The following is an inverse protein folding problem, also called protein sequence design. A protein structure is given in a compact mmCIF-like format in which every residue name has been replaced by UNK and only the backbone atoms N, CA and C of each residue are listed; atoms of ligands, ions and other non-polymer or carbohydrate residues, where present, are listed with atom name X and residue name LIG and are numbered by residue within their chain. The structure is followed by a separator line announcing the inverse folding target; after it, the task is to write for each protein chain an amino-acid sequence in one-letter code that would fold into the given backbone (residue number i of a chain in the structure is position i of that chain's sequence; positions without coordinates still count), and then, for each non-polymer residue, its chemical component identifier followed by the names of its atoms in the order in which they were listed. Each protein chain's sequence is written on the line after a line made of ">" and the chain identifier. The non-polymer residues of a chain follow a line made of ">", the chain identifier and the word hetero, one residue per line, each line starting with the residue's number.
data_IF_541426350437
#
_entry.id   IF_541426350437
#
_cell.length_a   1.000
_cell.length_b   1.000
_cell.length_c   1.000
_cell.angle_alpha   90.00
_cell.angle_beta   90.00
_cell.angle_gamma   90.00
#
_symmetry.space_group_name_H-M   'P 1'
#
loop_
_entity.id
_entity.type
_entity.pdbx_description
1 polymer ?
#
# COMPACT_ATOMS: atom_id res chain seq x y z
N UNK A 1 -4.21 18.10 -4.19
CA UNK A 1 -2.66 18.52 -4.95
C UNK A 1 -2.43 17.68 -6.18
N UNK A 2 -2.62 17.75 -7.05
CA UNK A 2 -2.62 17.29 -8.27
C UNK A 2 -0.65 16.03 -8.39
N UNK A 3 -0.52 15.13 -8.83
CA UNK A 3 0.47 14.09 -9.10
C UNK A 3 1.56 15.04 -9.13
N UNK A 4 1.73 16.06 -10.31
CA UNK A 4 2.41 16.56 -11.34
C UNK A 4 3.08 17.70 -10.36
N UNK A 5 1.93 18.43 -9.07
CA UNK A 5 2.89 19.53 -8.13
C UNK A 5 3.28 18.91 -7.30
N UNK A 6 3.10 17.61 -6.55
CA UNK A 6 3.56 17.08 -5.64
C UNK A 6 5.21 16.77 -6.33
N UNK A 7 5.58 16.20 -7.26
CA UNK A 7 6.62 15.84 -7.92
C UNK A 7 7.32 16.91 -8.26
N UNK A 8 6.70 18.60 -8.78
CA UNK A 8 7.55 19.25 -8.81
C UNK A 8 8.08 19.92 -7.80
N UNK A 9 7.32 19.86 -6.24
CA UNK A 9 7.40 20.58 -5.11
C UNK A 9 8.65 19.81 -4.34
N UNK A 10 8.63 18.53 -4.19
CA UNK A 10 9.33 17.04 -4.08
C UNK A 10 10.60 16.97 -4.44
N UNK A 11 10.56 17.36 -5.90
CA UNK A 11 12.22 17.42 -6.67
C UNK A 11 12.86 18.20 -6.74
N UNK A 12 13.56 18.68 -5.68
CA UNK A 12 14.40 19.56 -6.01
C UNK A 12 15.73 19.01 -5.71
N UNK A 13 16.30 20.06 -6.89
CA UNK A 13 17.89 20.06 -7.08
C UNK A 13 18.76 20.42 -5.85
N UNK A 14 19.45 19.96 -4.97
CA UNK A 14 20.12 20.29 -3.67
C UNK A 14 21.03 21.05 -4.50
N UNK A 15 21.39 20.82 -6.12
CA UNK A 15 23.08 22.00 -6.20
C UNK A 15 22.47 23.44 -6.61
N UNK A 16 21.01 23.35 -6.96
CA UNK A 16 20.01 25.18 -7.14
C UNK A 16 20.53 26.10 -5.92
N UNK A 17 20.37 25.44 -4.86
CA UNK A 17 20.40 26.06 -3.94
C UNK A 17 21.46 26.74 -3.12
N UNK A 18 22.10 27.93 -3.35
CA UNK A 18 22.40 28.80 -3.12
C UNK A 18 22.98 29.04 -1.54
N UNK A 19 24.39 28.56 -1.03
CA UNK A 19 24.60 28.66 0.00
C UNK A 19 24.32 27.48 1.52
N UNK A 20 23.73 26.21 0.50
CA UNK A 20 23.31 25.16 1.28
C UNK A 20 24.57 24.15 0.51
N UNK A 21 25.15 22.82 1.43
CA UNK A 21 26.28 22.68 0.73
C UNK A 21 25.78 20.75 1.36
N UNK A 22 26.55 20.10 0.83
CA UNK A 22 26.58 18.69 1.00
C UNK A 22 27.11 18.01 2.72
N UNK A 23 27.36 18.79 3.02
CA UNK A 23 27.96 18.71 4.36
C UNK A 23 27.76 19.72 5.79
N UNK A 24 26.44 20.12 5.03
CA UNK A 24 25.57 20.61 6.05
C UNK A 24 25.04 20.32 7.28
N UNK A 25 25.08 20.85 8.57
CA UNK A 25 25.11 19.69 9.69
C UNK A 25 23.29 19.95 10.30
N UNK A 26 22.98 21.40 9.16
CA UNK A 26 21.30 22.31 9.37
C UNK A 26 20.39 20.89 9.07
N UNK A 27 19.86 20.94 10.21
CA UNK A 27 18.25 20.18 9.69
C UNK A 27 17.37 20.52 8.56
N UNK A 28 17.71 22.09 7.79
CA UNK A 28 17.01 22.44 7.24
C UNK A 28 17.32 22.21 5.76
N UNK A 29 18.96 21.58 5.76
CA UNK A 29 19.52 21.12 4.43
C UNK A 29 18.40 20.11 3.50
N UNK A 30 18.93 21.02 2.51
CA UNK A 30 18.28 20.57 1.33
C UNK A 30 19.16 19.53 0.72
N UNK A 31 20.34 19.41 1.12
CA UNK A 31 21.52 17.94 0.86
C UNK A 31 21.09 17.20 1.63
N UNK A 32 20.44 17.32 3.39
CA UNK A 32 20.38 16.18 3.89
C UNK A 32 19.00 15.80 3.30
N UNK A 33 18.25 16.42 3.02
CA UNK A 33 16.72 16.26 2.55
C UNK A 33 16.83 14.97 1.57
N UNK A 34 17.69 15.50 0.28
CA UNK A 34 18.61 14.55 -0.46
C UNK A 34 19.08 13.38 -0.20
N UNK A 35 19.98 13.28 0.84
CA UNK A 35 20.38 11.93 1.33
C UNK A 35 19.20 10.93 1.57
N UNK A 36 18.18 11.46 2.43
CA UNK A 36 17.31 10.86 3.21
C UNK A 36 16.30 10.25 1.99
N UNK A 37 15.85 10.92 0.85
CA UNK A 37 15.26 10.79 -0.11
C UNK A 37 15.82 9.72 -1.01
N UNK A 38 17.42 9.61 -1.07
CA UNK A 38 17.95 8.43 -1.90
C UNK A 38 17.80 7.36 -1.09
N UNK A 39 17.76 7.46 0.04
CA UNK A 39 17.82 6.24 1.00
C UNK A 39 16.52 5.36 1.19
N UNK A 40 15.57 6.89 1.52
CA UNK A 40 13.67 5.81 1.03
C UNK A 40 14.04 5.09 -0.40
N UNK A 41 13.86 5.73 -1.24
CA UNK A 41 14.23 5.17 -2.66
C UNK A 41 14.94 3.92 -3.01
N UNK A 42 16.07 4.08 -2.41
CA UNK A 42 16.58 2.48 -2.21
C UNK A 42 15.93 1.31 -1.34
N UNK A 43 15.13 2.04 -0.11
CA UNK A 43 14.43 1.03 0.35
C UNK A 43 13.23 0.22 -0.58
N UNK A 44 12.57 1.22 -0.94
CA UNK A 44 11.67 1.56 -1.79
C UNK A 44 11.64 0.11 -3.15
N UNK A 45 12.77 0.37 -3.77
CA UNK A 45 13.66 -0.53 -5.09
C UNK A 45 13.92 -2.02 -4.32
N UNK A 46 14.34 -1.86 -3.36
CA UNK A 46 14.70 -3.49 -2.33
C UNK A 46 13.38 -4.38 -2.40
N UNK A 47 11.95 -3.89 -2.14
CA UNK A 47 11.08 -4.14 -2.14
C UNK A 47 10.30 -4.29 -3.61
N UNK A 48 10.54 -3.35 -4.82
CA UNK A 48 10.04 -3.69 -5.78
C UNK A 48 10.40 -4.36 -7.08
N UNK A 49 11.93 -4.30 -6.71
CA UNK A 49 12.21 -5.31 -7.52
C UNK A 49 12.30 -7.01 -7.41
N UNK A 50 11.31 -7.48 -5.84
CA UNK A 50 10.88 -8.82 -5.56
C UNK A 50 9.13 -8.47 -5.55
N UNK A 51 8.47 -7.88 -6.36
CA UNK A 51 7.45 -8.03 -6.34
C UNK A 51 7.05 -8.71 -7.76
N UNK A 52 5.98 -10.01 -7.61
CA UNK A 52 5.56 -10.24 -8.39
C UNK A 52 6.45 -11.39 -9.46
N UNK A 53 7.65 -12.17 -8.98
CA UNK A 53 9.12 -12.58 -9.76
C UNK A 53 8.55 -13.31 -10.93
N UNK A 54 7.23 -13.48 -10.88
CA UNK A 54 6.62 -14.45 -12.15
C UNK A 54 6.16 -13.64 -13.43
N UNK A 55 6.00 -12.52 -13.30
CA UNK A 55 5.34 -11.55 -14.01
C UNK A 55 6.12 -10.79 -14.55
N UNK A 56 6.84 -10.95 -16.09
CA UNK A 56 7.20 -10.22 -17.26
C UNK A 56 6.66 -8.99 -16.88
N UNK A 57 5.82 -8.43 -16.76
CA UNK A 57 5.49 -6.47 -16.59
C UNK A 57 6.57 -6.20 -16.00
N UNK A 58 6.33 -6.58 -14.28
CA UNK A 58 6.88 -6.60 -13.21
C UNK A 58 8.50 -6.37 -13.47
N UNK A 59 9.22 -6.85 -14.27
CA UNK A 59 10.72 -7.26 -14.31
C UNK A 59 11.08 -6.00 -15.39
N UNK A 60 10.59 -5.25 -16.19
CA UNK A 60 10.74 -4.01 -16.94
C UNK A 60 11.17 -3.02 -16.07
N UNK A 61 12.13 -1.98 -16.18
CA UNK A 61 12.97 -1.45 -15.87
C UNK A 61 11.87 0.15 -15.29
N UNK A 62 11.37 0.52 -16.33
CA UNK A 62 10.22 1.47 -16.67
C UNK A 62 9.19 1.31 -15.65
N UNK A 63 8.61 0.34 -15.64
CA UNK A 63 7.92 -0.10 -14.92
C UNK A 63 8.03 -0.31 -12.83
N UNK A 64 9.14 -0.67 -13.28
CA UNK A 64 9.89 -0.83 -11.48
C UNK A 64 10.36 0.54 -10.98
N UNK A 65 10.78 1.76 -12.06
CA UNK A 65 11.06 3.07 -11.86
C UNK A 65 9.60 4.10 -11.50
N UNK A 66 8.61 3.61 -12.14
CA UNK A 66 7.00 4.11 -11.79
C UNK A 66 7.11 3.99 -10.82
N UNK A 67 6.86 2.19 -10.67
CA UNK A 67 6.44 1.73 -8.92
C UNK A 67 7.32 2.75 -7.33
N UNK A 68 8.48 2.87 -8.24
CA UNK A 68 9.36 3.59 -7.30
C UNK A 68 8.91 5.30 -6.93
N UNK A 69 8.79 5.99 -8.11
CA UNK A 69 8.39 7.13 -8.30
C UNK A 69 6.97 7.53 -7.52
N UNK A 70 5.66 6.54 -7.65
CA UNK A 70 4.71 6.22 -7.32
C UNK A 70 4.59 5.96 -5.31
N UNK A 71 5.34 5.55 -4.66
CA UNK A 71 5.71 4.90 -3.63
C UNK A 71 6.42 5.96 -3.05
N UNK A 72 7.13 6.34 -3.62
CA UNK A 72 8.65 7.48 -2.98
C UNK A 72 7.46 8.96 -2.47
N UNK A 73 7.18 9.02 -4.06
CA UNK A 73 5.82 10.92 -3.70
C UNK A 73 4.63 10.92 -2.55
N UNK A 74 4.11 9.06 -2.50
CA UNK A 74 3.02 8.92 -1.25
C UNK A 74 3.81 9.14 0.29
N UNK A 75 4.95 8.34 0.21
CA UNK A 75 5.60 8.40 1.78
C UNK A 75 6.26 9.50 1.98
N UNK A 76 6.95 10.92 0.76
CA UNK A 76 7.03 11.70 1.67
C UNK A 76 5.97 12.96 1.83
N UNK A 77 4.98 12.58 1.00
CA UNK A 77 3.87 13.38 1.24
C UNK A 77 3.01 13.17 2.39
N UNK A 78 3.21 11.75 2.64
CA UNK A 78 1.94 11.17 3.72
C UNK A 78 3.37 10.45 5.05
N UNK A 79 4.35 11.77 5.77
CA UNK A 79 5.30 11.69 6.30
C UNK A 79 5.40 11.23 7.65
N UNK A 80 3.63 10.87 8.24
CA UNK A 80 3.20 10.43 9.48
C UNK A 80 3.02 8.96 9.08
N UNK A 81 2.68 8.52 7.95
CA UNK A 81 2.97 6.86 7.29
C UNK A 81 4.28 6.59 7.17
N UNK A 82 4.83 7.15 6.07
CA UNK A 82 5.94 6.95 5.19
C UNK A 82 5.70 5.64 4.95
N UNK A 83 6.92 5.27 4.11
CA UNK A 83 6.85 3.91 3.07
C UNK A 83 6.71 3.26 3.97
N UNK A 84 6.15 1.83 3.73
CA UNK A 84 5.86 0.42 5.03
C UNK A 84 6.09 -0.04 4.22
N UNK A 85 6.81 -1.63 4.11
CA UNK A 85 6.92 -2.92 3.52
C UNK A 85 5.67 -3.61 3.50
N UNK A 86 5.36 -3.57 1.31
CA UNK A 86 3.81 -3.95 1.98
C UNK A 86 3.58 -3.41 0.77
N UNK A 87 3.56 -2.07 0.63
CA UNK A 87 2.64 -1.08 -0.08
C UNK A 87 2.87 -1.24 -1.33
N UNK A 88 4.47 -2.10 -1.85
CA UNK A 88 4.43 -2.20 -3.16
C UNK A 88 3.95 -3.55 -3.59
N UNK A 89 3.44 -3.70 -2.81
CA UNK A 89 2.23 -5.40 -3.12
C UNK A 89 0.81 -4.34 -3.80
N UNK A 90 0.15 -3.03 -2.86
CA UNK A 90 -0.82 -2.32 -3.08
C UNK A 90 -0.35 -2.02 -4.63
N UNK A 91 0.40 -1.36 -4.88
CA UNK A 91 0.69 -0.16 -6.15
C UNK A 91 1.02 -0.95 -7.41
N UNK A 92 1.64 -2.26 -7.22
CA UNK A 92 1.52 -3.18 -8.09
C UNK A 92 0.23 -3.53 -8.95
N UNK A 93 -0.33 -4.70 -8.66
CA UNK A 93 -2.03 -4.91 -9.01
C UNK A 93 -2.20 -3.12 -9.54
N UNK A 94 -2.86 -2.06 -9.17
CA UNK A 94 -3.14 -0.64 -9.70
C UNK A 94 -2.53 -0.45 -10.65
N UNK A 95 -1.45 -0.39 -10.88
CA UNK A 95 -0.32 -0.15 -12.08
C UNK A 95 -0.97 -0.78 -13.09
N UNK A 96 -0.90 -2.28 -12.75
CA UNK A 96 -1.11 -3.26 -13.86
C UNK A 96 -2.38 -3.26 -14.51
N UNK A 97 -2.90 -2.86 -13.92
CA UNK A 97 -4.95 -2.71 -14.12
C UNK A 97 -4.71 -1.73 -15.03
N UNK A 98 -3.93 -0.70 -14.82
CA UNK A 98 -4.17 0.75 -15.25
C UNK A 98 -3.81 0.34 -16.62
N UNK A 99 -2.43 0.00 -16.67
CA UNK A 99 -1.56 -0.47 -18.10
C UNK A 99 -2.55 -1.54 -18.31
N UNK A 100 -3.39 -2.53 -18.52
CA UNK A 100 -4.10 -3.38 -19.26
C UNK A 100 -4.93 -2.67 -19.81
N UNK A 101 -5.75 -1.83 -19.12
CA UNK A 101 -7.08 -0.52 -19.17
C UNK A 101 -6.13 -0.10 -20.54
N UNK A 102 -5.25 0.63 -20.41
CA UNK A 102 -4.84 1.19 -22.06
C UNK A 102 -4.45 0.79 -22.83
N UNK A 103 -3.70 -0.73 -22.92
CA UNK A 103 -3.04 -1.52 -23.63
C UNK A 103 -4.18 -2.23 -24.26
N UNK A 104 -5.56 -2.71 -24.26
CA UNK A 104 -6.60 -3.52 -24.72
C UNK A 104 -7.65 -2.36 -25.01
N UNK A 105 -7.68 -0.70 -24.66
CA UNK A 105 -8.33 0.61 -25.19
C UNK A 105 -8.85 -0.17 -26.73
N UNK A 106 -10.48 0.18 -26.86
CA UNK A 106 -10.48 -0.43 -28.31
C UNK A 106 -10.09 1.30 -28.80
N UNK A 107 -9.97 1.15 -30.36
CA UNK A 107 -8.88 2.43 -31.21
C UNK A 107 -10.67 3.29 -31.32
N UNK A 108 -11.34 3.07 -31.48
CA UNK A 108 -12.45 4.26 -31.22
C UNK A 108 -13.21 4.25 -29.80
N UNK A 109 -12.44 5.45 -29.00
CA UNK A 109 -12.99 5.98 -27.67
C UNK A 109 -13.64 7.54 -27.94
N UNK A 110 -14.92 7.17 -26.99
CA UNK A 110 -15.24 8.18 -26.57
C UNK A 110 -14.27 9.39 -26.31
N UNK A 111 -14.51 10.89 -26.33
CA UNK A 111 -13.55 11.83 -26.12
C UNK A 111 -12.92 11.77 -24.13
N UNK A 112 -14.27 11.42 -23.27
CA UNK A 112 -13.57 11.41 -22.07
C UNK A 112 -12.84 10.07 -22.13
N UNK A 113 -12.91 8.85 -22.19
CA UNK A 113 -12.11 8.03 -22.16
C UNK A 113 -10.68 8.21 -23.04
N UNK A 114 -10.61 9.01 -23.65
CA UNK A 114 -9.17 9.47 -24.49
C UNK A 114 -8.66 10.25 -23.62
N UNK A 115 -8.79 10.67 -22.62
CA UNK A 115 -8.39 11.59 -21.38
C UNK A 115 -8.04 10.44 -20.74
N UNK A 116 -9.02 9.81 -19.65
CA UNK A 116 -8.54 8.90 -18.78
C UNK A 116 -7.57 7.58 -19.41
N UNK A 117 -7.77 6.67 -20.61
CA UNK A 117 -6.66 6.25 -21.15
C UNK A 117 -5.58 6.56 -21.79
N UNK A 118 -4.98 7.91 -21.21
CA UNK A 118 -3.95 8.73 -21.79
C UNK A 118 -2.67 7.66 -21.01
N UNK A 119 -1.88 7.32 -22.06
CA UNK A 119 -0.75 6.45 -21.72
C UNK A 119 0.28 7.43 -21.03
N UNK A 120 0.74 8.58 -21.51
CA UNK A 120 1.07 9.98 -20.75
C UNK A 120 0.81 10.18 -19.15
N UNK A 121 -0.34 9.82 -18.82
CA UNK A 121 -0.73 10.13 -17.17
C UNK A 121 -1.00 8.64 -16.69
N UNK A 122 -0.26 7.49 -17.10
CA UNK A 122 -0.12 6.01 -16.51
C UNK A 122 0.27 6.12 -14.79
N UNK A 123 1.31 7.22 -14.56
CA UNK A 123 1.89 7.03 -13.52
C UNK A 123 1.28 8.08 -12.85
N UNK A 124 0.63 9.30 -13.02
CA UNK A 124 -0.38 9.78 -12.23
C UNK A 124 -1.53 9.38 -11.70
N UNK A 125 -2.22 8.63 -12.75
CA UNK A 125 -3.84 7.70 -12.06
C UNK A 125 -3.28 6.69 -11.48
N UNK A 126 -2.02 5.71 -11.64
CA UNK A 126 -1.64 5.07 -10.58
C UNK A 126 -1.67 5.56 -9.44
N UNK A 127 -0.95 6.93 -9.07
CA UNK A 127 -0.61 7.80 -8.06
C UNK A 127 -1.82 8.17 -6.98
N UNK A 128 -3.04 8.62 -7.93
CA UNK A 128 -4.03 8.96 -7.73
C UNK A 128 -4.69 8.23 -6.98
N UNK A 129 -4.98 6.60 -7.77
CA UNK A 129 -5.95 5.27 -7.54
C UNK A 129 -5.28 5.00 -6.20
N UNK A 130 -3.84 4.77 -6.43
CA UNK A 130 -3.14 4.15 -5.13
C UNK A 130 -3.31 5.51 -3.88
N UNK A 131 -3.08 6.35 -4.15
CA UNK A 131 -3.65 7.25 -2.81
C UNK A 131 -4.46 7.28 -2.25
N UNK A 132 -5.78 6.90 -3.14
CA UNK A 132 -7.34 6.82 -2.68
C UNK A 132 -7.33 5.58 -2.07
N UNK A 133 -6.39 4.34 -2.60
CA UNK A 133 -6.62 3.17 -1.58
C UNK A 133 -5.79 3.35 0.08
N UNK A 134 -4.77 4.24 -0.21
CA UNK A 134 -4.17 4.40 0.99
C UNK A 134 -5.02 5.19 2.22
N UNK A 135 -5.88 5.56 1.66
CA UNK A 135 -6.95 6.71 2.62
C UNK A 135 -7.37 5.42 3.50
N UNK A 136 -8.13 4.24 2.78
CA UNK A 136 -8.79 3.48 3.74
C UNK A 136 -7.32 2.30 4.69
N UNK A 137 -7.04 2.41 4.07
CA UNK A 137 -5.28 1.78 4.39
C UNK A 137 -4.31 2.02 5.73
N UNK A 138 -4.09 3.25 5.69
CA UNK A 138 -3.23 3.71 6.40
C UNK A 138 -3.15 3.90 7.65
N UNK A 139 -4.37 3.62 8.03
CA UNK A 139 -4.64 3.27 10.12
C UNK A 139 -4.35 1.73 9.87
N UNK A 140 -4.05 0.91 9.15
CA UNK A 140 -3.26 -0.44 9.34
C UNK A 140 -1.59 -0.55 9.43
N UNK A 141 -1.59 0.29 8.94
CA UNK A 141 0.22 0.63 8.76
C UNK A 141 0.96 1.60 10.14
N UNK A 142 0.27 2.12 10.34
CA UNK A 142 0.30 3.35 11.37
C UNK A 142 0.88 2.70 12.45
N UNK A 143 1.95 2.78 13.72
CA UNK A 143 2.35 2.37 14.78
C UNK A 143 2.03 3.28 15.63
N UNK A 144 0.93 3.07 16.49
CA UNK A 144 1.12 4.46 17.53
C UNK A 144 1.65 5.69 17.05
N UNK A 145 2.47 6.58 18.10
CA UNK A 145 2.81 7.56 18.04
C UNK A 145 4.10 7.59 17.39
N UNK A 146 4.86 6.63 16.41
CA UNK A 146 6.05 6.07 15.53
C UNK A 146 6.18 6.70 14.77
N UNK A 147 6.56 7.55 14.53
CA UNK A 147 6.42 8.74 12.86
C UNK A 147 8.26 7.85 12.20
N UNK A 148 7.96 7.39 10.99
CA UNK A 148 9.33 7.24 10.27
C UNK A 148 10.27 8.29 10.26
N UNK A 149 11.36 7.92 10.47
CA UNK A 149 12.82 8.87 10.11
C UNK A 149 12.13 9.47 8.46
N UNK A 150 12.60 10.70 8.65
CA UNK A 150 12.57 11.32 6.63
C UNK A 150 13.48 10.17 5.63
N UNK A 151 14.33 9.44 6.06
CA UNK A 151 14.58 8.11 5.55
C UNK A 151 14.21 6.70 5.13
N UNK A 152 12.82 6.83 5.66
CA UNK A 152 11.98 5.72 5.45
C UNK A 152 11.88 4.85 7.31
N UNK A 153 13.40 5.04 7.97
CA UNK A 153 13.39 3.98 8.73
C UNK A 153 12.85 4.50 10.05
N UNK A 154 12.41 3.36 10.37
CA UNK A 154 11.65 3.35 11.90
C UNK A 154 12.43 3.46 13.04
N UNK A 155 12.63 4.82 14.10
CA UNK A 155 13.63 4.87 14.89
C UNK A 155 13.70 3.47 15.63
N UNK A 156 14.42 3.21 16.49
CA UNK A 156 15.07 1.94 17.19
C UNK A 156 14.20 1.95 18.52
N UNK A 157 12.90 1.64 18.80
CA UNK A 157 12.15 2.12 19.81
C UNK A 157 12.84 1.67 21.16
N UNK A 158 12.62 2.50 21.90
CA UNK A 158 12.11 2.52 23.16
C UNK A 158 10.45 2.69 23.64
N UNK A 159 10.11 1.11 23.42
CA UNK A 159 8.75 0.86 24.00
C UNK A 159 7.40 2.11 24.00
N UNK A 160 6.42 2.03 23.52
CA UNK A 160 5.23 1.72 23.51
C UNK A 160 4.43 0.97 22.76
N UNK A 161 3.88 -0.50 23.19
CA UNK A 161 2.88 -1.00 22.56
C UNK A 161 1.28 -0.29 22.82
N UNK A 162 1.74 0.98 21.97
CA UNK A 162 -0.17 0.69 21.91
C UNK A 162 -1.00 -0.10 20.86
N UNK A 163 -1.91 -0.62 21.00
CA UNK A 163 -2.41 -1.86 19.85
C UNK A 163 -2.80 -1.30 18.71
N UNK A 164 -1.63 -1.93 17.63
CA UNK A 164 -1.83 -1.97 16.69
C UNK A 164 -3.63 -1.24 16.14
N UNK A 165 -3.58 -0.64 15.32
CA UNK A 165 -5.31 -0.35 14.84
C UNK A 165 -5.51 -1.52 14.40
N UNK A 166 -5.22 -2.66 13.60
CA UNK A 166 -5.10 -3.58 13.36
C UNK A 166 -5.52 -4.72 13.84
N UNK A 167 -5.04 -4.97 15.42
CA UNK A 167 -5.21 -5.77 16.14
C UNK A 167 -7.12 -5.47 16.87
N UNK A 168 -7.08 -3.81 16.87
CA UNK A 168 -8.61 -3.51 17.66
C UNK A 168 -9.66 -3.93 16.16
N UNK A 169 -8.96 -3.87 14.97
CA UNK A 169 -9.89 -3.69 13.86
C UNK A 169 -10.56 -5.74 14.36
N UNK A 170 -9.40 -6.78 14.08
CA UNK A 170 -9.43 -7.76 14.35
C UNK A 170 -10.34 -8.46 15.51
N UNK A 171 -10.23 -8.12 16.68
CA UNK A 171 -10.58 -8.17 17.86
C UNK A 171 -12.76 -7.80 17.64
N UNK A 172 -12.34 -6.50 17.36
CA UNK A 172 -13.77 -6.36 16.39
C UNK A 172 -14.45 -6.98 15.62
N UNK A 173 -13.98 -7.74 14.48
CA UNK A 173 -14.29 -8.31 13.37
C UNK A 173 -14.77 -9.94 14.46
N UNK A 174 -14.01 -10.44 14.87
CA UNK A 174 -14.10 -11.61 15.85
C UNK A 174 -15.12 -11.41 16.68
N UNK A 175 -15.28 -10.24 17.34
CA UNK A 175 -16.66 -10.35 18.59
C UNK A 175 -18.05 -10.20 17.52
N UNK A 176 -17.67 -9.43 17.05
CA UNK A 176 -19.18 -8.05 16.28
C UNK A 176 -19.25 -9.38 15.09
N UNK A 177 -18.58 -10.49 14.20
CA UNK A 177 -18.75 -11.12 12.96
C UNK A 177 -18.62 -12.27 13.35
N UNK A 178 -17.39 -12.64 13.86
CA UNK A 178 -17.81 -14.44 13.67
C UNK A 178 -17.90 -15.10 14.62
N UNK A 179 -18.21 -14.56 15.74
CA UNK A 179 -18.50 -15.43 16.90
C UNK A 179 -20.19 -15.47 17.09
N UNK A 180 -20.75 -14.65 16.21
CA UNK A 180 -22.32 -13.99 16.46
C UNK A 180 -23.00 -15.50 15.14
N UNK A 181 -21.40 -15.46 14.06
CA UNK A 181 -22.06 -16.43 13.10
C UNK A 181 -21.66 -17.84 12.53
N UNK A 182 -20.44 -18.34 13.38
CA UNK A 182 -19.68 -19.64 13.74
C UNK A 182 -18.93 -19.53 14.88
N UNK A 183 -19.72 -19.76 15.89
CA UNK A 183 -19.30 -19.58 17.52
C UNK A 183 -17.94 -20.94 17.33
N UNK A 184 -18.23 -22.40 17.00
CA UNK A 184 -17.24 -23.22 16.62
C UNK A 184 -16.29 -23.13 16.00
N UNK A 185 -16.17 -22.28 14.94
CA UNK A 185 -14.36 -22.04 14.25
C UNK A 185 -14.25 -20.74 15.62
N UNK A 186 -14.54 -19.63 16.22
CA UNK A 186 -13.95 -19.16 16.64
C UNK A 186 -13.55 -20.05 18.41
N UNK A 187 -14.06 -20.82 18.68
CA UNK A 187 -14.16 -22.08 19.99
C UNK A 187 -12.34 -22.37 19.57
N UNK A 188 -12.58 -23.12 18.06
CA UNK A 188 -11.47 -24.09 17.86
C UNK A 188 -10.20 -22.76 17.49
N UNK A 189 -10.22 -22.15 16.87
CA UNK A 189 -9.03 -20.97 17.17
C UNK A 189 -8.41 -20.55 18.50
N UNK A 190 -9.27 -20.47 19.41
CA UNK A 190 -8.99 -20.23 21.01
C UNK A 190 -8.47 -21.68 21.62
N UNK A 191 -9.10 -22.55 21.28
CA UNK A 191 -8.70 -24.16 21.93
C UNK A 191 -7.53 -24.07 21.93
N UNK A 192 -6.76 -24.16 20.47
CA UNK A 192 -5.68 -23.73 19.63
C UNK A 192 -4.46 -22.90 20.14
N UNK A 193 -4.95 -21.95 20.74
CA UNK A 193 -4.11 -20.86 21.23
C UNK A 193 -4.03 -19.30 19.78
N UNK A 194 -4.73 -19.87 18.45
CA UNK A 194 -4.69 -19.36 17.46
C UNK A 194 -5.42 -18.11 17.45
N UNK A 195 -4.56 -16.90 17.10
CA UNK A 195 -4.99 -15.72 17.39
C UNK A 195 -5.17 -14.71 15.94
N UNK A 196 -5.89 -13.78 15.53
CA UNK A 196 -6.53 -13.57 14.37
C UNK A 196 -5.24 -12.83 13.71
N UNK A 197 -4.42 -12.09 14.63
CA UNK A 197 -3.63 -11.04 14.43
C UNK A 197 -2.09 -12.10 13.49
N UNK A 198 -1.86 -12.88 14.22
CA UNK A 198 -1.21 -13.85 13.22
C UNK A 198 -1.39 -13.77 11.98
N UNK A 199 -2.57 -14.01 11.08
CA UNK A 199 -2.82 -13.84 9.83
C UNK A 199 -3.18 -12.58 9.43
N UNK A 200 -4.28 -11.97 9.76
CA UNK A 200 -5.21 -11.06 9.66
C UNK A 200 -4.30 -9.75 9.60
N UNK A 201 -3.11 -9.49 10.19
CA UNK A 201 -2.14 -8.36 10.28
C UNK A 201 -1.64 -8.11 8.55
N UNK A 202 -1.52 -9.62 8.32
CA UNK A 202 -0.72 -9.76 6.56
C UNK A 202 -2.13 -9.26 5.66
N UNK A 203 -2.90 -10.06 5.75
CA UNK A 203 -4.27 -9.69 4.93
C UNK A 203 -4.75 -8.49 5.28
N UNK A 204 -4.83 -7.99 6.04
CA UNK A 204 -5.50 -6.11 6.13
C UNK A 204 -4.35 -5.38 5.23
N UNK A 205 -3.11 -5.25 5.66
CA UNK A 205 -2.41 -4.94 4.73
C UNK A 205 -1.94 -5.28 3.98
N UNK A 206 -2.16 -5.93 2.84
CA UNK A 206 -1.78 -6.38 1.89
C UNK A 206 -3.28 -6.80 1.10
N UNK A 207 -4.75 -6.07 1.49
CA UNK A 207 -5.45 -6.61 0.68
C UNK A 207 -6.17 -7.55 0.16
N UNK A 208 -5.20 -8.87 0.50
CA UNK A 208 -5.14 -10.49 0.57
C UNK A 208 -4.65 -10.47 -0.69
N UNK A 209 -3.94 -10.02 -1.13
CA UNK A 209 -3.21 -10.02 -2.17
C UNK A 209 -2.28 -10.85 -2.17
N UNK A 210 -2.43 -11.50 -1.07
CA UNK A 210 -0.98 -13.25 -0.45
C UNK A 210 -1.85 -14.62 -1.04
N UNK A 211 -3.37 -14.35 -1.02
CA UNK A 211 -4.50 -15.65 -0.90
C UNK A 211 -4.29 -15.89 -1.87
N UNK A 212 -4.69 -14.95 -2.73
CA UNK A 212 -5.07 -14.73 -3.93
C UNK A 212 -4.36 -14.48 -5.28
N UNK A 213 -4.48 -15.48 -6.22
CA UNK A 213 -3.65 -14.81 -7.56
C UNK A 213 -3.78 -13.42 -7.66
N UNK A 214 -2.57 -12.77 -8.69
CA UNK A 214 -2.82 -11.77 -9.01
C UNK A 214 -3.95 -11.59 -10.31
N UNK A 215 -4.20 -12.98 -11.21
CA UNK A 215 -5.68 -12.32 -11.64
C UNK A 215 -7.34 -12.07 -11.15
N UNK A 216 -7.03 -13.12 -9.63
CA UNK A 216 -8.26 -12.75 -8.97
C UNK A 216 -8.32 -11.63 -8.24
N UNK A 217 -7.03 -11.12 -7.78
CA UNK A 217 -6.99 -9.35 -7.03
C UNK A 217 -7.56 -8.14 -7.42
N UNK A 218 -7.92 -8.50 -9.06
CA UNK A 218 -8.71 -7.13 -9.44
C UNK A 218 -10.43 -7.21 -9.03
N UNK A 219 -10.67 -8.54 -8.72
CA UNK A 219 -11.99 -8.99 -8.81
C UNK A 219 -12.07 -9.13 -7.57
N UNK A 220 -11.86 -9.15 -6.50
CA UNK A 220 -11.70 -9.29 -4.98
C UNK A 220 -11.82 -7.70 -4.83
N UNK A 221 -10.89 -6.67 -5.22
CA UNK A 221 -10.68 -5.40 -5.11
C UNK A 221 -12.00 -4.73 -5.63
N UNK A 222 -12.73 -5.17 -6.77
CA UNK A 222 -13.89 -4.51 -7.20
C UNK A 222 -15.10 -5.03 -5.97
N UNK A 223 -15.20 -6.03 -5.37
CA UNK A 223 -16.19 -5.90 -4.47
C UNK A 223 -15.31 -5.09 -2.96
N UNK A 224 -14.51 -5.46 -2.31
CA UNK A 224 -13.82 -4.04 -1.84
C UNK A 224 -14.17 -2.77 -1.36
N UNK A 225 -13.99 -2.30 -3.16
CA UNK A 225 -13.83 -0.81 -2.98
C UNK A 225 -15.61 -0.14 -4.00
N UNK A 226 -16.59 -1.45 -3.87
CA UNK A 226 -17.66 -1.38 -4.23
C UNK A 226 -18.59 0.15 -3.41
N UNK A 227 -18.37 0.28 -2.32
CA UNK A 227 -18.89 1.36 -1.43
C UNK A 227 -17.73 2.58 -1.36
N UNK A 228 -16.94 2.72 -1.93
CA UNK A 228 -15.82 3.65 -1.81
C UNK A 228 -14.31 2.96 -1.18
N UNK A 229 -13.73 3.75 -0.77
CA UNK A 229 -12.16 3.21 -0.15
C UNK A 229 -12.36 3.33 1.12
N UNK A 230 -13.12 3.12 1.91
CA UNK A 230 -13.09 3.18 3.18
C UNK A 230 -13.11 1.69 4.02
N UNK A 231 -13.10 0.87 2.72
CA UNK A 231 -12.85 -0.71 3.09
C UNK A 231 -14.37 -0.87 3.76
N UNK A 232 -15.51 -1.04 3.48
CA UNK A 232 -16.42 -1.50 4.39
C UNK A 232 -17.01 -2.15 4.79
N UNK A 233 -16.59 -3.04 3.37
CA UNK A 233 -16.68 -4.78 3.21
C UNK A 233 -15.42 -6.14 3.72
N UNK A 234 -14.36 -4.92 4.35
CA UNK A 234 -13.03 -5.92 4.60
C UNK A 234 -13.63 -6.96 5.38
N UNK A 235 -14.42 -7.10 6.13
CA UNK A 235 -14.74 -7.53 7.55
C UNK A 235 -15.43 -9.39 6.74
N UNK A 236 -16.25 -9.19 6.08
CA UNK A 236 -17.12 -9.70 5.23
C UNK A 236 -15.66 -10.95 4.59
N UNK A 237 -15.32 -10.30 3.92
CA UNK A 237 -13.86 -11.34 3.29
C UNK A 237 -13.28 -11.95 4.57
N UNK A 238 -13.01 -11.93 6.04
CA UNK A 238 -12.16 -12.39 6.78
C UNK A 238 -12.99 -13.49 7.62
N UNK A 239 -13.92 -13.05 7.22
CA UNK A 239 -15.26 -14.11 7.87
C UNK A 239 -15.46 -15.32 7.08
N UNK A 240 -15.64 -14.92 5.86
CA UNK A 240 -15.96 -15.70 4.96
C UNK A 240 -14.53 -16.38 4.52
N UNK A 241 -13.63 -16.22 4.37
CA UNK A 241 -12.30 -16.97 4.26
C UNK A 241 -12.13 -17.75 5.71
N UNK A 242 -12.46 -17.31 6.92
CA UNK A 242 -12.27 -18.15 7.83
C UNK A 242 -13.33 -19.59 8.04
N UNK A 243 -14.49 -19.52 7.45
CA UNK A 243 -15.52 -20.45 7.48
C UNK A 243 -15.61 -21.50 5.86
N UNK A 244 -14.69 -20.93 5.05
CA UNK A 244 -14.43 -21.48 3.70
C UNK A 244 -13.44 -22.73 4.51
N UNK A 245 -12.36 -22.32 4.85
CA UNK A 245 -11.23 -22.78 5.74
C UNK A 245 -11.70 -24.36 6.32
N UNK A 246 -13.06 -24.06 7.02
CA UNK A 246 -13.57 -25.41 7.90
C UNK A 246 -14.32 -26.36 6.96
N UNK A 247 -14.43 -25.89 6.04
CA UNK A 247 -15.24 -26.90 4.76
C UNK A 247 -14.13 -27.67 4.47
N UNK A 248 -12.87 -27.04 3.91
CA UNK A 248 -11.82 -27.96 3.57
C UNK A 248 -11.54 -28.92 4.80
N UNK A 249 -11.47 -28.58 5.46
CA UNK A 249 -10.69 -29.40 6.71
C UNK A 249 -11.35 -30.84 7.18
N UNK A 250 -12.80 -30.58 7.00
CA UNK A 250 -13.99 -31.67 7.26
C UNK A 250 -13.44 -32.81 5.60
#
# INVERSE_FOLDING_TARGET
>A
MFYDDIKMKLSMDPRAVIGDDPLSQSDESVWKQHFCDNELKAVITQDVVRTFPDELYFRDKDVQDTMVRVLFFWARSHSHVGYRQGMHEIVAPILFELFQDRRFAPKELSQILKYVLDDDYLEHDSYMLFNAVMRGLERFYTTGEIVPTPSGRLPTSKTVHNPNEVIRYLDQVKEEFLVPLDHEVASHLASCNITMELFGIRWLRLLFGREFTRGEIPHLWGFIFADGPSLPHIHFIIVAMLISLRNICE
#
